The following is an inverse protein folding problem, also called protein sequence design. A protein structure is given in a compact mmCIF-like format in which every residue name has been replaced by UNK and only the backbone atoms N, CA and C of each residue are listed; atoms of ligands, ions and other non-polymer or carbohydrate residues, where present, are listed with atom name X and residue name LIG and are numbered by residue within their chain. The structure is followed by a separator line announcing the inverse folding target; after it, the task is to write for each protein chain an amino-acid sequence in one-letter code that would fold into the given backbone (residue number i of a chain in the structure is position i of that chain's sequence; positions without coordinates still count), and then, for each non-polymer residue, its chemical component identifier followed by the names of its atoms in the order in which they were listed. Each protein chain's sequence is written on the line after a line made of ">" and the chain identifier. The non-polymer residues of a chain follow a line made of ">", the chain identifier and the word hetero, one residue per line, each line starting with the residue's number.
data_IF_471056991822
#
_entry.id   IF_471056991822
#
_cell.length_a   1.000
_cell.length_b   1.000
_cell.length_c   1.000
_cell.angle_alpha   90.00
_cell.angle_beta   90.00
_cell.angle_gamma   90.00
#
_symmetry.space_group_name_H-M   'P 1'
#
loop_
_entity.id
_entity.type
_entity.pdbx_description
1 polymer ?
#
# COMPACT_ATOMS: atom_id res chain seq x y z
N UNK A 1 -20.64 -15.59 -3.90
CA UNK A 1 -20.99 -14.47 -5.25
C UNK A 1 -20.05 -13.88 -6.18
N UNK A 2 -20.45 -13.84 -7.49
CA UNK A 2 -19.50 -13.09 -8.70
C UNK A 2 -19.12 -11.48 -8.22
N UNK A 3 -18.15 -11.51 -8.01
CA UNK A 3 -17.04 -10.57 -7.43
C UNK A 3 -16.79 -9.97 -8.79
N UNK A 4 -16.94 -8.76 -9.23
CA UNK A 4 -16.20 -8.13 -10.49
C UNK A 4 -15.05 -6.81 -9.72
N UNK A 5 -13.67 -7.00 -9.81
CA UNK A 5 -13.09 -5.67 -8.78
C UNK A 5 -12.08 -5.21 -10.35
N UNK A 6 -12.17 -4.10 -10.39
CA UNK A 6 -11.77 -3.06 -11.10
C UNK A 6 -10.50 -2.51 -10.83
N UNK A 7 -9.62 -2.35 -11.28
CA UNK A 7 -8.44 -1.41 -11.18
C UNK A 7 -7.44 -0.70 -12.02
N UNK A 8 -6.92 0.51 -12.02
CA UNK A 8 -6.42 0.96 -12.75
C UNK A 8 -5.00 1.11 -12.66
N UNK A 9 -4.57 -0.01 -12.34
CA UNK A 9 -3.09 -0.45 -12.26
C UNK A 9 -2.62 -2.00 -13.10
N UNK A 10 -1.26 -2.08 -13.45
CA UNK A 10 -0.59 -3.31 -14.27
C UNK A 10 -1.04 -4.31 -13.08
N UNK A 11 -1.62 -5.42 -12.97
CA UNK A 11 -1.51 -6.65 -11.38
C UNK A 11 -0.67 -7.05 -11.67
N UNK A 12 0.14 -7.98 -12.65
CA UNK A 12 1.56 -8.58 -12.32
C UNK A 12 2.71 -7.63 -12.46
N UNK A 13 2.38 -6.51 -12.64
CA UNK A 13 4.01 -5.56 -12.36
C UNK A 13 4.13 -4.66 -10.74
N UNK A 14 2.73 -4.36 -10.32
CA UNK A 14 2.54 -3.32 -9.46
C UNK A 14 2.80 -4.33 -8.02
N UNK A 15 3.86 -3.66 -7.14
CA UNK A 15 3.80 -4.25 -5.80
C UNK A 15 2.60 -4.88 -4.94
N UNK A 16 2.56 -5.52 -4.60
CA UNK A 16 1.40 -6.55 -3.74
C UNK A 16 0.72 -5.37 -2.65
N UNK A 17 -0.01 -5.33 -2.40
CA UNK A 17 -1.08 -4.38 -1.85
C UNK A 17 -2.43 -4.94 -1.55
N UNK A 18 -3.45 -4.09 -0.97
CA UNK A 18 -4.86 -3.91 -0.38
C UNK A 18 -5.81 -5.12 -1.51
N UNK A 19 -5.63 -4.28 -2.64
CA UNK A 19 -6.47 -5.56 -4.02
C UNK A 19 -6.15 -6.64 -4.54
N UNK A 20 -4.67 -7.16 -4.38
CA UNK A 20 -4.39 -8.18 -4.32
C UNK A 20 -4.75 -9.34 -3.04
N UNK A 21 -4.42 -8.50 -1.66
CA UNK A 21 -4.71 -9.92 -1.13
C UNK A 21 -6.88 -10.01 -1.27
N UNK A 22 -7.34 -8.89 -1.24
CA UNK A 22 -8.71 -8.80 -1.55
C UNK A 22 -9.24 -9.89 -2.41
N UNK A 23 -9.07 -10.00 -3.80
CA UNK A 23 -8.93 -10.30 -4.87
C UNK A 23 -9.14 -12.02 -4.25
N UNK A 24 -8.16 -12.20 -3.98
CA UNK A 24 -7.22 -13.85 -3.83
C UNK A 24 -7.88 -14.23 -2.53
N UNK A 25 -8.33 -13.36 -1.30
CA UNK A 25 -9.07 -14.19 -0.20
C UNK A 25 -10.30 -14.19 -0.43
N UNK A 26 -11.25 -13.70 -1.08
CA UNK A 26 -12.25 -13.39 -1.75
C UNK A 26 -12.41 -15.07 -2.82
N UNK A 27 -11.68 -15.36 -3.42
CA UNK A 27 -11.53 -16.61 -3.88
C UNK A 27 -11.34 -17.92 -3.35
N UNK A 28 -10.75 -17.76 -2.20
CA UNK A 28 -9.96 -18.66 -0.89
C UNK A 28 -11.61 -19.07 -0.35
N UNK A 29 -12.49 -17.97 -0.10
CA UNK A 29 -13.80 -17.82 1.15
C UNK A 29 -14.58 -18.34 -0.04
N UNK A 30 -14.62 -19.35 -1.56
CA UNK A 30 -15.43 -19.76 -2.45
C UNK A 30 -16.07 -18.26 -3.26
N UNK A 31 -15.48 -17.44 -3.59
CA UNK A 31 -16.26 -16.77 -4.26
C UNK A 31 -15.54 -16.51 -6.06
N UNK A 32 -16.16 -16.32 -6.91
CA UNK A 32 -16.01 -16.24 -8.12
C UNK A 32 -15.30 -14.99 -8.16
N UNK A 33 -13.95 -14.80 -8.55
CA UNK A 33 -13.34 -13.43 -8.42
C UNK A 33 -12.84 -13.35 -9.94
N UNK A 34 -13.59 -12.21 -10.55
CA UNK A 34 -12.66 -11.52 -11.67
C UNK A 34 -12.33 -10.18 -11.61
N UNK A 35 -11.34 -9.69 -12.17
CA UNK A 35 -10.24 -8.82 -12.30
C UNK A 35 -9.73 -8.33 -12.84
N UNK A 36 -10.60 -6.69 -13.65
CA UNK A 36 -9.99 -6.18 -14.73
C UNK A 36 -8.81 -5.20 -14.15
N UNK A 37 -7.64 -5.18 -14.80
CA UNK A 37 -6.59 -4.32 -14.50
C UNK A 37 -6.40 -3.57 -15.67
N UNK A 38 -5.36 -2.82 -15.89
CA UNK A 38 -4.73 -1.74 -16.73
C UNK A 38 -3.20 -2.01 -17.33
N UNK A 39 -3.28 -2.96 -18.31
CA UNK A 39 -1.56 -3.52 -18.09
C UNK A 39 -0.64 -2.12 -18.55
N UNK A 40 0.30 -1.78 -18.24
CA UNK A 40 1.54 -0.87 -18.87
C UNK A 40 2.20 -1.38 -19.61
N UNK A 41 1.79 -0.43 -20.68
CA UNK A 41 3.03 -0.64 -22.04
C UNK A 41 4.17 -1.33 -21.64
N UNK A 42 4.84 -2.22 -22.37
CA UNK A 42 6.29 -2.44 -22.25
C UNK A 42 6.53 -3.04 -23.98
N UNK A 43 7.82 -2.09 -24.02
CA UNK A 43 7.89 -1.99 -25.70
C UNK A 43 8.26 -3.37 -25.78
N UNK A 44 8.49 -4.41 -25.38
CA UNK A 44 8.71 -6.01 -25.65
C UNK A 44 7.35 -6.91 -25.35
N UNK A 45 6.36 -6.57 -25.38
CA UNK A 45 5.11 -7.23 -25.50
C UNK A 45 3.94 -6.13 -26.18
N UNK A 46 4.56 -5.70 -27.65
CA UNK A 46 3.51 -4.71 -28.20
C UNK A 46 2.47 -5.74 -28.41
N UNK A 47 2.86 -6.76 -29.42
CA UNK A 47 1.67 -7.52 -29.99
C UNK A 47 0.66 -8.15 -28.78
N UNK A 48 1.12 -9.06 -27.49
CA UNK A 48 0.39 -9.00 -26.87
C UNK A 48 -0.70 -7.92 -26.41
N UNK A 49 -0.23 -6.61 -26.35
CA UNK A 49 -1.34 -5.62 -26.02
C UNK A 49 -2.16 -5.77 -26.66
N UNK A 50 -2.05 -5.92 -27.70
CA UNK A 50 -3.32 -5.57 -28.83
C UNK A 50 -4.88 -6.25 -28.89
N UNK A 51 -4.80 -7.16 -27.74
CA UNK A 51 -5.67 -8.17 -27.78
C UNK A 51 -6.15 -8.24 -26.15
N UNK A 52 -7.46 -8.32 -25.81
CA UNK A 52 -7.80 -8.58 -24.58
C UNK A 52 -7.64 -10.59 -24.45
N UNK A 53 -6.86 -10.09 -23.15
CA UNK A 53 -6.37 -11.27 -22.35
C UNK A 53 -6.99 -11.94 -21.10
N UNK A 54 -7.46 -12.90 -20.89
CA UNK A 54 -7.92 -13.86 -19.83
C UNK A 54 -7.07 -14.76 -19.13
N UNK A 55 -6.88 -14.62 -17.98
CA UNK A 55 -5.81 -15.74 -17.66
C UNK A 55 -6.80 -16.12 -16.12
N UNK A 56 -7.51 -17.22 -16.45
CA UNK A 56 -8.01 -18.07 -15.27
C UNK A 56 -7.18 -19.07 -14.33
N UNK A 57 -7.58 -19.19 -13.33
CA UNK A 57 -6.80 -19.57 -12.47
C UNK A 57 -5.37 -18.97 -11.91
N UNK A 58 -5.48 -17.44 -11.91
CA UNK A 58 -4.48 -16.80 -11.34
C UNK A 58 -4.28 -16.52 -9.81
N UNK A 59 -3.36 -16.98 -9.36
CA UNK A 59 -2.56 -16.11 -7.93
C UNK A 59 -1.52 -15.51 -8.16
N UNK A 60 -1.13 -14.65 -7.13
CA UNK A 60 -0.09 -13.87 -7.20
C UNK A 60 0.72 -13.44 -5.32
N UNK A 61 -0.28 -13.94 -4.69
CA UNK A 61 -0.55 -13.64 -3.10
C UNK A 61 -0.50 -14.82 -2.10
N UNK A 62 -1.04 -15.97 -2.75
CA UNK A 62 -2.24 -16.94 -1.70
C UNK A 62 -1.96 -18.24 -2.96
N UNK A 63 -1.39 -19.24 -2.27
CA UNK A 63 -1.25 -20.52 -3.16
C UNK A 63 -2.40 -21.23 -3.68
N UNK A 64 -3.54 -21.15 -2.87
CA UNK A 64 -4.23 -21.52 -3.08
C UNK A 64 -5.67 -20.69 -3.71
N UNK A 65 -5.36 -19.72 -3.91
CA UNK A 65 -6.25 -19.00 -4.66
C UNK A 65 -6.17 -18.77 -6.18
N UNK A 66 -7.57 -18.51 -6.54
CA UNK A 66 -8.37 -18.55 -7.85
C UNK A 66 -9.31 -17.61 -8.41
N UNK A 67 -8.55 -16.29 -8.95
CA UNK A 67 -9.10 -15.12 -9.84
C UNK A 67 -9.03 -15.35 -11.29
N UNK A 68 -9.71 -15.30 -11.72
CA UNK A 68 -9.41 -14.73 -13.41
C UNK A 68 -9.15 -13.06 -13.62
N UNK A 69 -8.07 -13.30 -14.18
CA UNK A 69 -7.55 -11.82 -14.35
C UNK A 69 -7.72 -11.33 -15.78
N UNK A 70 -8.47 -10.39 -15.92
CA UNK A 70 -8.69 -9.99 -17.70
C UNK A 70 -8.29 -8.70 -18.16
N UNK A 71 -7.52 -8.68 -18.67
CA UNK A 71 -6.98 -7.82 -19.26
C UNK A 71 -7.29 -7.19 -20.74
N UNK A 72 -7.63 -6.07 -20.42
CA UNK A 72 -7.92 -5.38 -21.93
C UNK A 72 -6.93 -5.08 -22.75
N UNK A 73 -7.13 -4.89 -24.34
CA UNK A 73 -6.37 -4.64 -25.34
C UNK A 73 -5.97 -2.60 -24.36
N UNK A 74 -4.80 -2.82 -24.62
CA UNK A 74 -4.11 -1.81 -24.80
C UNK A 74 -3.02 -1.65 -25.77
N UNK A 75 -3.13 0.35 -26.04
CA UNK A 75 -2.01 0.60 -27.05
C UNK A 75 -0.64 1.22 -26.44
N UNK A 76 0.23 0.79 -26.56
CA UNK A 76 1.55 1.14 -26.15
C UNK A 76 2.27 2.70 -26.30
N UNK A 77 1.37 3.24 -26.79
CA UNK A 77 1.54 4.73 -27.62
C UNK A 77 1.69 5.28 -26.16
N UNK A 78 2.60 6.17 -25.33
CA UNK A 78 2.87 7.11 -24.00
C UNK A 78 1.47 8.31 -24.60
N UNK A 79 0.64 8.28 -23.75
CA UNK A 79 -0.64 9.68 -23.85
C UNK A 79 -1.67 8.94 -24.76
N UNK A 80 -1.68 8.08 -25.92
CA UNK A 80 -2.38 7.50 -26.14
C UNK A 80 -3.82 5.98 -25.28
N UNK A 81 -2.80 5.87 -24.94
CA UNK A 81 -2.79 3.99 -24.27
C UNK A 81 -4.09 4.80 -23.17
N UNK A 82 -4.37 5.58 -22.30
CA UNK A 82 -5.22 6.05 -21.70
C UNK A 82 -6.61 6.03 -22.45
N UNK A 83 -6.86 6.50 -23.48
CA UNK A 83 -8.16 6.76 -24.33
C UNK A 83 -8.64 5.31 -24.92
N UNK A 84 -7.59 4.65 -25.81
CA UNK A 84 -7.70 3.47 -26.06
C UNK A 84 -8.02 2.23 -25.13
N UNK A 85 -7.29 2.46 -24.02
CA UNK A 85 -7.66 1.41 -22.77
C UNK A 85 -9.24 1.69 -22.34
N UNK A 86 -9.68 3.02 -22.30
CA UNK A 86 -10.99 3.76 -22.16
C UNK A 86 -12.32 3.12 -22.90
N UNK A 87 -12.08 2.89 -24.08
CA UNK A 87 -12.99 2.03 -24.90
C UNK A 87 -12.34 0.91 -24.64
N UNK A 88 -11.56 0.19 -24.53
CA UNK A 88 -11.67 -1.17 -24.60
C UNK A 88 -12.05 -1.74 -23.49
N UNK A 89 -11.78 -1.11 -22.32
CA UNK A 89 -12.64 -1.36 -20.94
C UNK A 89 -13.78 -1.46 -20.71
N UNK A 90 -14.35 -0.59 -21.43
CA UNK A 90 -15.81 -0.71 -21.43
C UNK A 90 -15.84 -1.99 -21.96
N UNK A 91 -15.96 -1.89 -22.93
CA UNK A 91 -16.62 -2.98 -23.61
C UNK A 91 -16.20 -4.43 -23.10
N UNK A 92 -15.19 -4.32 -22.18
CA UNK A 92 -14.59 -5.83 -21.23
C UNK A 92 -15.79 -5.94 -20.36
N UNK A 93 -15.74 -4.67 -19.57
CA UNK A 93 -16.69 -4.63 -18.59
C UNK A 93 -18.22 -4.80 -18.64
N UNK A 94 -18.75 -4.86 -19.71
CA UNK A 94 -20.08 -5.00 -20.39
C UNK A 94 -20.07 -6.44 -20.23
N UNK A 95 -19.01 -6.70 -21.41
CA UNK A 95 -18.95 -8.43 -21.47
C UNK A 95 -19.26 -9.30 -20.22
N UNK A 96 -18.01 -8.65 -19.53
CA UNK A 96 -17.55 -9.50 -18.05
C UNK A 96 -19.10 -9.85 -17.20
N UNK A 97 -19.93 -8.18 -17.30
CA UNK A 97 -20.89 -8.07 -16.55
C UNK A 97 -21.95 -9.41 -16.65
N UNK A 98 -22.45 -9.26 -18.21
CA UNK A 98 -23.66 -9.93 -19.14
C UNK A 98 -22.69 -11.64 -19.04
N UNK A 99 -21.46 -12.08 -19.13
CA UNK A 99 -21.46 -13.42 -19.69
C UNK A 99 -21.12 -13.92 -18.15
N UNK A 100 -21.01 -13.37 -17.53
CA UNK A 100 -20.28 -13.79 -15.83
C UNK A 100 -21.40 -14.02 -14.71
N UNK A 101 -22.42 -12.84 -14.94
CA UNK A 101 -23.41 -12.90 -14.35
C UNK A 101 -22.74 -12.54 -12.82
N UNK A 102 -22.51 -11.11 -13.12
CA UNK A 102 -21.43 -10.40 -11.82
C UNK A 102 -22.88 -9.45 -11.14
N UNK A 103 -22.37 -10.24 -9.79
CA UNK A 103 -23.54 -9.68 -8.66
C UNK A 103 -23.09 -8.30 -7.63
N UNK A 104 -21.63 -8.09 -7.83
CA UNK A 104 -21.23 -7.12 -7.56
C UNK A 104 -19.91 -6.56 -7.82
N UNK A 105 -19.55 -4.94 -7.70
CA UNK A 105 -18.71 -4.60 -8.19
C UNK A 105 -17.76 -3.69 -6.83
N UNK A 106 -16.44 -4.08 -6.99
CA UNK A 106 -15.22 -3.24 -6.04
C UNK A 106 -14.60 -2.68 -7.32
N UNK A 107 -14.83 -1.56 -6.86
CA UNK A 107 -13.94 -0.54 -7.69
C UNK A 107 -13.10 0.39 -7.09
N UNK A 108 -11.45 0.55 -7.60
CA UNK A 108 -10.71 0.98 -6.79
C UNK A 108 -10.08 2.34 -7.84
N UNK A 109 -10.48 2.49 -8.97
CA UNK A 109 -9.91 3.41 -10.21
C UNK A 109 -10.96 4.41 -10.01
N UNK A 110 -10.57 5.50 -9.88
CA UNK A 110 -11.47 6.72 -10.39
C UNK A 110 -12.03 7.58 -11.55
N UNK A 111 -10.59 7.71 -11.96
CA UNK A 111 -10.43 8.48 -13.31
C UNK A 111 -10.38 7.84 -15.11
N UNK A 112 -9.69 6.79 -15.10
CA UNK A 112 -10.03 6.38 -16.19
C UNK A 112 -10.87 5.79 -16.37
N UNK A 113 -11.28 4.36 -15.68
CA UNK A 113 -12.74 3.52 -15.79
C UNK A 113 -14.05 3.81 -15.00
N UNK A 114 -13.66 4.70 -13.78
CA UNK A 114 -14.62 5.04 -12.42
C UNK A 114 -15.95 5.42 -13.16
N UNK A 115 -15.83 5.95 -13.88
CA UNK A 115 -17.34 6.82 -14.20
C UNK A 115 -17.90 5.68 -15.07
N UNK A 116 -17.81 5.30 -16.42
CA UNK A 116 -18.12 4.24 -16.71
C UNK A 116 -18.71 3.02 -16.16
N UNK A 117 -17.76 2.66 -15.28
CA UNK A 117 -18.25 1.31 -14.07
C UNK A 117 -19.48 1.58 -13.44
N UNK A 118 -19.68 2.62 -12.82
CA UNK A 118 -20.64 3.37 -12.19
C UNK A 118 -22.07 3.42 -13.16
N UNK A 119 -21.73 3.84 -14.44
CA UNK A 119 -22.93 3.83 -15.37
C UNK A 119 -23.91 2.60 -15.87
N UNK A 120 -22.91 1.64 -15.97
CA UNK A 120 -22.63 0.24 -16.35
C UNK A 120 -23.38 -0.80 -15.36
N UNK A 121 -22.58 -0.67 -14.10
CA UNK A 121 -23.58 -0.44 -12.77
C UNK A 121 -24.65 -0.36 -12.51
N UNK A 122 -25.48 1.03 -12.65
CA UNK A 122 -26.43 1.42 -12.30
C UNK A 122 -27.51 0.59 -13.76
N UNK A 123 -27.06 0.83 -14.74
CA UNK A 123 -28.11 0.31 -15.99
C UNK A 123 -28.67 -1.32 -15.49
N UNK A 124 -27.30 -1.74 -15.26
CA UNK A 124 -27.56 -3.02 -14.93
C UNK A 124 -28.03 -4.04 -13.04
N UNK A 125 -28.26 -2.44 -12.33
CA UNK A 125 -28.86 -2.44 -11.12
C UNK A 125 -27.40 -3.49 -10.17
N UNK A 126 -26.46 -2.96 -10.68
CA UNK A 126 -25.40 -4.18 -9.63
C UNK A 126 -24.52 -3.25 -8.99
N UNK A 127 -24.46 -3.15 -7.84
CA UNK A 127 -24.29 -2.48 -6.50
C UNK A 127 -22.71 -1.92 -6.35
N UNK A 128 -21.96 -0.98 -6.58
CA UNK A 128 -20.84 -0.64 -6.23
C UNK A 128 -19.85 -0.30 -5.27
N UNK A 129 -18.89 -0.67 -4.77
CA UNK A 129 -18.43 -0.30 -3.85
C UNK A 129 -17.20 0.05 -3.93
N UNK A 130 -17.12 1.69 -4.14
CA UNK A 130 -15.77 2.23 -4.22
C UNK A 130 -14.57 2.33 -3.07
N UNK A 131 -13.48 1.85 -3.52
CA UNK A 131 -12.55 2.28 -2.31
C UNK A 131 -11.39 3.09 -2.22
N UNK A 132 -11.53 3.79 -1.36
CA UNK A 132 -10.90 5.09 -1.70
C UNK A 132 -9.11 4.84 -0.83
N UNK A 133 -8.64 4.69 -0.69
CA UNK A 133 -6.88 4.65 -0.93
C UNK A 133 -6.17 5.89 -0.55
N UNK A 134 -6.32 6.83 -1.98
CA UNK A 134 -5.79 7.99 -1.71
C UNK A 134 -6.19 9.17 -2.72
N UNK A 135 -6.14 10.30 -2.71
CA UNK A 135 -6.96 11.37 -3.43
C UNK A 135 -6.13 11.08 -4.51
N UNK A 136 -7.27 10.74 -5.81
CA UNK A 136 -6.40 9.81 -7.04
C UNK A 136 -5.74 11.35 -7.70
N UNK A 137 -6.45 12.67 -7.40
CA UNK A 137 -6.40 13.41 -8.29
C UNK A 137 -5.35 14.24 -7.94
N UNK A 138 -5.06 13.98 -6.58
CA UNK A 138 -4.16 15.00 -5.88
C UNK A 138 -2.58 14.26 -6.61
N UNK A 139 -2.27 12.47 -7.34
CA UNK A 139 -1.17 12.63 -7.88
C UNK A 139 -1.27 12.95 -9.08
N UNK A 140 -1.79 13.64 -9.94
CA UNK A 140 -2.15 14.82 -11.44
C UNK A 140 -1.47 16.02 -11.47
N UNK A 141 0.08 15.97 -11.79
CA UNK A 141 0.46 17.33 -11.89
C UNK A 141 0.55 17.98 -12.25
N UNK A 142 -0.26 18.11 -12.92
CA UNK A 142 -0.47 19.06 -14.62
C UNK A 142 -1.88 19.64 -14.05
N UNK A 143 -2.12 20.84 -13.54
CA UNK A 143 -3.44 21.69 -13.27
C UNK A 143 -5.01 21.48 -13.82
N UNK A 144 -4.97 21.59 -15.00
CA UNK A 144 -5.77 21.68 -15.68
C UNK A 144 -6.96 19.79 -15.46
N UNK A 145 -5.81 18.91 -16.09
CA UNK A 145 -6.12 17.82 -16.04
C UNK A 145 -6.18 17.48 -14.78
N UNK A 146 -5.80 17.64 -13.59
CA UNK A 146 -6.02 17.97 -12.03
C UNK A 146 -7.39 17.86 -11.74
N UNK A 147 -8.37 19.12 -12.85
CA UNK A 147 -9.40 19.64 -12.56
C UNK A 147 -10.39 18.69 -12.83
N UNK A 148 -10.14 18.45 -14.04
CA UNK A 148 -11.08 16.81 -14.72
C UNK A 148 -11.18 15.79 -13.67
N UNK A 149 -10.22 15.59 -13.45
CA UNK A 149 -9.94 13.71 -12.26
C UNK A 149 -10.37 14.23 -11.49
N UNK A 150 -10.39 15.76 -10.73
CA UNK A 150 -11.45 15.84 -9.28
C UNK A 150 -12.54 15.63 -9.51
N UNK A 151 -13.48 15.76 -10.73
CA UNK A 151 -14.79 15.95 -10.98
C UNK A 151 -15.15 14.66 -11.18
N UNK A 152 -14.19 13.82 -12.44
CA UNK A 152 -14.36 12.24 -12.45
C UNK A 152 -14.62 11.59 -11.24
N UNK A 153 -13.42 12.23 -10.18
CA UNK A 153 -13.16 11.04 -8.88
C UNK A 153 -14.96 11.86 -7.84
N UNK A 154 -15.19 13.09 -8.18
CA UNK A 154 -16.47 13.26 -7.02
C UNK A 154 -17.72 12.75 -7.66
N UNK A 155 -18.13 12.79 -8.96
CA UNK A 155 -18.92 11.21 -9.80
C UNK A 155 -18.75 10.43 -9.23
N UNK A 156 -17.95 9.44 -9.01
CA UNK A 156 -17.76 8.03 -8.63
C UNK A 156 -18.28 8.11 -6.78
N UNK A 157 -17.39 9.02 -6.37
CA UNK A 157 -17.68 9.27 -4.86
C UNK A 157 -19.22 9.19 -4.70
N UNK A 158 -19.63 10.28 -5.38
CA UNK A 158 -21.37 10.43 -4.93
C UNK A 158 -22.15 9.58 -5.62
N UNK A 159 -21.65 8.50 -6.59
CA UNK A 159 -23.09 7.38 -7.18
C UNK A 159 -22.17 6.25 -6.69
N UNK A 160 -21.63 6.22 -5.91
CA UNK A 160 -21.09 4.35 -5.57
C UNK A 160 -22.21 4.26 -4.41
N UNK A 161 -22.62 2.69 -4.14
CA UNK A 161 -23.51 2.83 -3.27
C UNK A 161 -22.81 2.53 -1.67
N UNK A 162 -21.81 2.05 -1.96
CA UNK A 162 -20.85 2.08 -0.13
C UNK A 162 -19.09 3.18 -0.70
N UNK A 163 -19.07 3.98 -0.27
CA UNK A 163 -17.39 4.62 -0.29
C UNK A 163 -16.63 3.77 1.04
N UNK A 164 -15.41 3.04 0.67
CA UNK A 164 -15.20 2.46 1.88
C UNK A 164 -13.67 3.00 1.53
N UNK A 165 -13.56 3.75 2.77
CA UNK A 165 -12.04 4.64 2.87
C UNK A 165 -11.16 4.08 3.93
N UNK A 166 -9.48 4.73 4.13
CA UNK A 166 -8.68 4.09 4.92
C UNK A 166 -8.78 4.62 5.94
N UNK A 167 -9.09 5.57 6.31
CA UNK A 167 -8.89 7.12 7.56
C UNK A 167 -10.37 7.75 7.64
N UNK A 168 -10.45 8.08 8.75
CA UNK A 168 -11.40 9.36 9.44
C UNK A 168 -11.38 10.91 8.17
N UNK A 169 -10.22 11.24 8.14
CA UNK A 169 -9.75 12.15 6.79
C UNK A 169 -10.09 11.81 5.46
N UNK A 170 -10.00 10.53 5.27
CA UNK A 170 -10.26 10.18 3.95
C UNK A 170 -12.06 10.19 3.78
N UNK A 171 -12.55 10.00 4.85
CA UNK A 171 -14.14 9.80 4.90
C UNK A 171 -14.36 11.02 4.82
N UNK A 172 -14.04 12.15 6.06
CA UNK A 172 -14.61 13.82 5.41
C UNK A 172 -14.58 13.84 3.66
N UNK A 173 -12.91 13.79 3.32
CA UNK A 173 -13.01 14.02 2.17
C UNK A 173 -13.98 13.23 1.19
N UNK A 174 -14.55 12.05 1.52
CA UNK A 174 -15.42 11.73 0.47
C UNK A 174 -16.66 11.87 0.58
N UNK A 175 -17.23 12.44 1.81
CA UNK A 175 -18.18 13.31 2.14
C UNK A 175 -18.40 14.83 1.21
N UNK A 176 -16.80 15.33 1.47
CA UNK A 176 -16.72 16.88 0.72
C UNK A 176 -16.85 16.71 -0.83
N UNK A 177 -16.53 15.04 -1.26
CA UNK A 177 -16.25 15.01 -2.91
C UNK A 177 -17.98 14.29 -3.43
N UNK A 178 -18.94 14.84 -2.24
CA UNK A 178 -20.31 14.33 -2.47
C UNK A 178 -20.75 12.98 -2.53
N UNK A 179 -20.18 12.26 -1.15
CA UNK A 179 -20.96 10.99 -0.89
C UNK A 179 -22.14 11.02 0.16
N UNK A 180 -23.05 10.49 0.07
CA UNK A 180 -23.66 10.04 1.30
C UNK A 180 -23.22 10.16 2.31
N UNK A 181 -23.55 11.16 3.82
CA UNK A 181 -22.58 10.54 4.76
C UNK A 181 -22.65 8.99 4.90
N UNK A 182 -24.52 8.28 4.92
CA UNK A 182 -24.74 7.11 5.48
C UNK A 182 -23.93 5.63 4.29
N UNK A 183 -23.36 6.59 3.74
CA UNK A 183 -22.97 5.35 2.81
C UNK A 183 -21.33 6.13 2.69
N UNK A 184 -20.61 6.21 3.41
CA UNK A 184 -19.26 6.16 3.93
C UNK A 184 -18.65 5.43 5.26
N UNK A 185 -17.53 4.65 4.96
CA UNK A 185 -17.26 4.17 6.15
C UNK A 185 -15.61 3.97 6.54
N UNK A 186 -15.14 3.93 7.44
CA UNK A 186 -13.99 3.55 7.26
C UNK A 186 -13.41 2.06 7.59
N UNK A 187 -12.54 1.38 6.22
CA UNK A 187 -12.28 0.27 6.79
C UNK A 187 -10.98 0.14 6.75
N UNK A 188 -10.18 -0.47 7.58
CA UNK A 188 -9.12 -0.28 7.83
C UNK A 188 -7.78 -1.54 6.77
N UNK A 189 -6.65 -0.63 6.81
CA UNK A 189 -5.67 -1.80 5.90
C UNK A 189 -5.41 -2.64 6.46
N UNK A 190 -4.87 -3.76 5.66
CA UNK A 190 -4.19 -5.04 6.32
C UNK A 190 -3.02 -5.10 6.33
N UNK A 191 -2.49 -6.59 6.99
CA UNK A 191 -1.25 -6.96 6.83
C UNK A 191 -1.39 -8.62 6.57
N UNK A 192 -0.25 -9.09 5.93
CA UNK A 192 -0.20 -10.52 5.30
C UNK A 192 0.83 -11.60 6.17
N UNK A 193 -0.01 -11.85 7.59
CA UNK A 193 0.95 -12.84 8.05
C UNK A 193 1.54 -13.88 8.12
N UNK A 194 1.73 -14.61 6.65
CA UNK A 194 2.17 -16.07 6.25
C UNK A 194 3.54 -14.77 5.71
N UNK A 195 3.95 -13.53 5.34
CA UNK A 195 5.02 -12.86 5.14
C UNK A 195 5.55 -12.26 5.93
N UNK A 196 4.55 -11.52 6.78
CA UNK A 196 5.18 -10.57 8.07
C UNK A 196 4.80 -11.29 9.43
N UNK A 197 5.65 -11.67 10.22
CA UNK A 197 5.25 -12.51 11.28
C UNK A 197 7.03 -12.17 12.41
N UNK A 198 6.36 -12.75 13.44
CA UNK A 198 7.66 -12.59 13.91
C UNK A 198 8.98 -13.27 13.70
N UNK A 199 10.15 -13.48 13.16
CA UNK A 199 11.43 -14.43 13.07
C UNK A 199 12.29 -13.87 13.86
N UNK A 200 13.28 -15.06 14.22
CA UNK A 200 14.42 -14.99 15.30
C UNK A 200 15.54 -14.41 14.01
N UNK A 201 16.92 -13.44 14.57
CA UNK A 201 17.52 -12.33 13.57
C UNK A 201 18.46 -13.90 13.12
N UNK A 202 18.48 -13.79 11.93
CA UNK A 202 19.37 -14.65 10.93
C UNK A 202 20.64 -14.04 11.34
N UNK A 203 21.93 -15.34 11.75
CA UNK A 203 23.17 -15.28 12.08
C UNK A 203 23.99 -15.14 10.44
N UNK A 204 23.65 -15.54 9.92
CA UNK A 204 23.58 -15.70 8.46
C UNK A 204 23.82 -14.84 7.36
N UNK A 205 22.80 -13.81 7.89
CA UNK A 205 22.56 -12.20 7.36
C UNK A 205 23.06 -11.13 7.74
N UNK A 206 23.34 -11.51 9.53
CA UNK A 206 23.63 -10.63 10.30
C UNK A 206 25.27 -10.67 10.05
N UNK A 207 26.33 -11.75 9.29
CA UNK A 207 27.14 -11.93 8.94
C UNK A 207 27.16 -11.14 7.57
N UNK A 208 26.57 -11.55 7.10
CA UNK A 208 26.35 -10.77 5.54
C UNK A 208 26.30 -9.50 5.41
N UNK A 209 25.44 -8.46 6.36
CA UNK A 209 25.34 -7.60 6.90
C UNK A 209 26.57 -6.78 7.88
N UNK A 210 27.84 -7.66 7.82
CA UNK A 210 28.79 -7.24 9.03
C UNK A 210 27.89 -6.44 10.34
N UNK A 211 26.85 -7.04 10.85
CA UNK A 211 26.48 -6.96 12.17
C UNK A 211 26.42 -7.68 13.33
N UNK A 212 26.94 -6.98 14.25
CA UNK A 212 27.91 -7.42 15.10
C UNK A 212 26.75 -7.79 16.43
N UNK A 213 26.96 -8.39 17.29
CA UNK A 213 25.90 -8.85 18.67
C UNK A 213 25.17 -7.53 19.08
N UNK A 214 26.65 -6.60 19.52
CA UNK A 214 26.09 -5.48 20.32
C UNK A 214 25.27 -4.74 19.12
N UNK A 215 25.87 -4.46 18.19
CA UNK A 215 25.49 -3.81 17.12
C UNK A 215 23.85 -3.13 17.22
N UNK A 216 23.38 -1.92 17.61
CA UNK A 216 21.60 -1.64 17.59
C UNK A 216 21.54 -0.89 15.49
N UNK A 217 19.70 -1.59 15.21
CA UNK A 217 19.93 -1.73 14.26
C UNK A 217 18.61 -1.17 14.16
N UNK A 218 18.29 -0.37 12.70
CA UNK A 218 17.38 1.01 12.53
C UNK A 218 17.29 0.03 10.95
N UNK A 219 15.85 -0.01 11.31
CA UNK A 219 15.43 0.09 9.43
C UNK A 219 14.37 0.77 8.96
N UNK A 220 14.65 0.76 7.73
CA UNK A 220 13.08 1.25 6.31
C UNK A 220 13.14 0.75 5.53
N UNK A 221 12.37 0.35 5.28
CA UNK A 221 11.45 -0.14 4.14
C UNK A 221 11.11 0.68 3.26
N UNK A 222 10.91 0.76 2.04
CA UNK A 222 10.06 1.41 1.02
C UNK A 222 11.03 2.48 0.03
N UNK A 223 9.77 3.50 -1.00
CA UNK A 223 10.69 3.91 -1.85
C UNK A 223 11.15 5.17 -1.65
N UNK A 224 12.19 5.45 -1.92
CA UNK A 224 13.30 6.63 -1.48
C UNK A 224 12.72 7.86 -2.82
N UNK A 225 11.97 8.34 -1.75
CA UNK A 225 11.30 10.05 -2.66
C UNK A 225 11.90 11.02 -1.35
N UNK A 226 12.01 12.14 -1.76
CA UNK A 226 12.39 13.54 -0.88
C UNK A 226 12.21 13.35 0.47
N UNK A 227 10.63 13.13 -0.14
CA UNK A 227 9.43 12.91 1.48
C UNK A 227 9.87 12.21 2.34
N UNK A 228 10.95 10.92 2.03
CA UNK A 228 11.16 9.80 2.80
C UNK A 228 11.84 10.53 4.44
N UNK A 229 12.39 11.38 4.17
CA UNK A 229 12.57 11.97 5.26
C UNK A 229 13.99 11.16 5.85
N UNK A 230 14.90 10.69 4.65
CA UNK A 230 16.13 9.61 5.44
C UNK A 230 17.52 10.36 5.44
N UNK A 231 17.19 11.60 4.39
CA UNK A 231 18.42 12.40 4.31
C UNK A 231 18.78 13.13 5.56
N UNK A 232 17.60 13.55 6.42
CA UNK A 232 17.97 13.82 8.02
C UNK A 232 18.58 13.37 8.58
N UNK A 233 17.99 11.95 8.14
CA UNK A 233 18.77 10.77 9.56
C UNK A 233 20.35 10.85 9.27
N UNK A 234 20.68 10.41 7.64
CA UNK A 234 22.02 10.51 7.25
C UNK A 234 22.82 12.04 7.88
N UNK A 235 22.42 12.94 7.90
CA UNK A 235 22.59 14.26 7.84
C UNK A 235 23.50 14.58 9.33
N UNK A 236 22.58 14.03 10.29
CA UNK A 236 22.66 13.84 11.78
C UNK A 236 22.98 12.68 12.62
N UNK A 237 23.92 12.01 11.54
CA UNK A 237 24.42 10.55 12.10
C UNK A 237 25.41 10.28 12.68
N UNK A 238 25.71 11.45 12.98
CA UNK A 238 26.87 11.90 14.52
C UNK A 238 26.28 11.61 15.76
N UNK A 239 25.13 12.02 15.81
CA UNK A 239 24.42 11.98 17.11
C UNK A 239 24.29 10.42 17.55
N UNK A 240 24.72 9.36 16.90
CA UNK A 240 24.09 8.13 17.26
C UNK A 240 25.55 7.71 17.36
N UNK A 241 25.73 6.36 18.36
CA UNK A 241 26.80 5.95 18.78
C UNK A 241 27.80 4.98 18.00
N UNK A 242 28.76 4.57 18.15
CA UNK A 242 29.48 3.73 16.66
C UNK A 242 28.54 2.94 16.11
N UNK A 243 27.85 1.72 17.18
CA UNK A 243 27.71 0.51 17.09
C UNK A 243 26.16 0.39 16.41
N UNK A 244 25.84 1.33 15.74
CA UNK A 244 24.82 1.71 15.24
C UNK A 244 24.45 1.77 13.40
N UNK A 245 23.43 0.56 13.16
CA UNK A 245 23.56 0.51 11.91
C UNK A 245 22.20 0.73 11.60
N UNK A 246 22.18 1.60 10.39
CA UNK A 246 20.74 2.10 9.55
C UNK A 246 20.82 0.82 8.18
N UNK A 247 19.84 -0.10 8.28
CA UNK A 247 19.38 -0.85 6.88
C UNK A 247 18.56 -0.12 6.36
N UNK A 248 18.72 0.35 4.89
CA UNK A 248 17.55 1.06 4.10
C UNK A 248 17.17 0.14 2.63
N UNK A 249 16.02 -0.46 2.95
CA UNK A 249 15.88 -1.46 1.95
C UNK A 249 14.65 -0.35 1.12
N UNK A 250 14.79 -0.71 -0.25
CA UNK A 250 14.39 -0.20 -1.43
C UNK A 250 14.77 0.47 -2.53
N UNK A 251 14.43 1.23 -3.63
CA UNK A 251 14.77 2.08 -4.48
C UNK A 251 13.90 3.29 -4.82
N UNK A 252 14.14 3.81 -5.81
CA UNK A 252 13.38 5.03 -6.27
C UNK A 252 14.13 6.47 -6.63
N UNK A 253 13.61 7.05 -6.93
CA UNK A 253 14.08 8.10 -7.48
C UNK A 253 15.36 8.95 -6.73
N UNK A 254 15.37 9.18 -5.46
CA UNK A 254 16.20 9.62 -4.84
C UNK A 254 17.53 8.39 -4.05
N UNK A 255 17.63 7.38 -4.67
CA UNK A 255 18.54 6.50 -4.28
C UNK A 255 19.64 6.79 -4.33
N UNK A 256 20.35 6.97 -5.55
CA UNK A 256 21.19 7.45 -6.22
C UNK A 256 21.72 8.75 -5.18
N UNK A 257 20.99 9.54 -5.04
CA UNK A 257 21.65 10.54 -4.24
C UNK A 257 21.98 10.75 -2.84
N UNK A 258 21.07 9.52 -2.07
CA UNK A 258 21.29 9.16 -0.95
C UNK A 258 22.78 8.51 -0.55
N UNK A 259 23.05 7.41 -1.76
CA UNK A 259 24.27 6.39 -1.84
C UNK A 259 25.29 7.55 -1.82
N UNK A 260 25.04 8.47 -3.13
CA UNK A 260 25.86 9.64 -2.72
C UNK A 260 26.81 10.49 -1.29
N UNK A 261 25.18 10.67 -0.54
CA UNK A 261 25.42 11.17 0.30
C UNK A 261 26.36 10.93 1.95
N UNK A 262 25.40 8.84 1.42
CA UNK A 262 26.33 7.94 2.61
C UNK A 262 27.84 8.40 2.49
N UNK A 263 28.36 8.03 0.88
CA UNK A 263 29.54 8.08 0.69
C UNK A 263 30.39 9.22 1.13
N UNK A 264 29.95 10.34 0.72
CA UNK A 264 30.24 12.00 1.02
C UNK A 264 30.52 11.96 2.59
N UNK A 265 29.84 11.32 3.15
CA UNK A 265 29.86 11.15 5.08
C UNK A 265 31.17 10.30 5.25
N UNK A 266 31.33 9.09 4.52
CA UNK A 266 32.03 7.87 5.20
C UNK A 266 31.65 7.65 6.07
N UNK A 267 29.97 6.87 5.58
CA UNK A 267 29.17 6.48 6.47
C UNK A 267 28.40 4.73 5.67
N UNK A 268 29.59 4.80 5.25
CA UNK A 268 29.21 3.10 4.35
C UNK A 268 29.34 1.72 5.29
N UNK A 269 30.00 1.77 6.18
CA UNK A 269 30.37 0.61 7.43
C UNK A 269 28.92 0.97 8.14
N UNK A 270 28.70 2.07 8.53
CA UNK A 270 27.02 2.13 9.33
C UNK A 270 26.15 2.43 8.54
N UNK A 271 25.82 2.53 7.15
CA UNK A 271 24.46 2.83 6.44
C UNK A 271 24.36 1.63 4.89
N UNK A 272 23.61 0.90 5.75
CA UNK A 272 23.26 -0.78 4.23
C UNK A 272 22.73 -0.14 3.54
N UNK A 273 22.75 0.31 1.84
CA UNK A 273 21.83 0.33 1.34
C UNK A 273 21.25 -0.94 0.37
N UNK A 274 20.44 -2.02 0.77
CA UNK A 274 20.16 -2.72 0.01
C UNK A 274 19.76 -3.25 -0.96
N UNK A 275 18.91 -1.70 -1.92
CA UNK A 275 17.97 -2.07 -3.11
C UNK A 275 16.94 -2.20 -3.03
N UNK A 276 16.49 -3.03 -3.86
CA UNK A 276 15.08 -3.27 -4.08
C UNK A 276 14.91 -5.43 -3.78
N UNK A 277 14.51 -5.26 -2.79
CA UNK A 277 14.43 -7.10 -2.14
C UNK A 277 12.91 -7.55 -2.14
N UNK A 278 12.66 -8.28 -2.44
CA UNK A 278 11.35 -9.10 -3.19
C UNK A 278 10.85 -9.16 -1.64
N UNK A 279 8.90 -9.26 -1.57
CA UNK A 279 8.60 -8.59 -0.61
C UNK A 279 8.78 -9.83 0.37
N UNK A 280 8.10 -11.08 0.01
CA UNK A 280 8.75 -12.67 0.60
C UNK A 280 9.37 -12.07 1.77
N UNK A 281 11.16 -11.75 1.52
CA UNK A 281 12.11 -12.19 1.83
C UNK A 281 12.44 -10.17 3.20
N UNK A 282 11.10 -9.83 3.13
CA UNK A 282 11.66 -8.52 3.51
C UNK A 282 11.59 -8.31 4.86
N UNK A 283 10.49 -9.56 5.69
CA UNK A 283 10.66 -10.00 6.61
C UNK A 283 11.59 -10.54 7.65
N UNK A 284 12.98 -10.92 6.87
CA UNK A 284 13.85 -11.73 7.29
C UNK A 284 14.75 -10.47 7.40
N UNK A 285 14.82 -9.64 6.87
CA UNK A 285 15.66 -8.14 6.93
C UNK A 285 14.74 -7.32 8.48
N UNK A 286 13.61 -7.13 8.64
CA UNK A 286 12.49 -6.27 9.97
C UNK A 286 13.14 -7.41 10.83
N UNK A 287 12.99 -8.40 10.89
CA UNK A 287 13.86 -9.52 11.82
C UNK A 287 15.03 -8.70 12.64
N UNK A 288 15.93 -8.43 11.66
CA UNK A 288 17.18 -7.77 12.82
C UNK A 288 17.03 -6.50 13.25
N UNK A 289 16.17 -5.56 12.80
CA UNK A 289 15.78 -4.69 13.48
C UNK A 289 15.53 -4.62 15.38
N UNK A 290 16.18 -3.31 15.56
CA UNK A 290 15.48 -2.77 17.35
C UNK A 290 14.57 -2.13 17.32
N UNK A 291 14.81 -1.30 16.37
CA UNK A 291 13.20 -0.38 16.01
C UNK A 291 12.96 -0.38 14.05
N UNK A 292 12.01 -0.27 14.04
CA UNK A 292 11.70 0.61 12.43
C UNK A 292 11.47 1.90 12.68
N UNK A 293 11.99 2.51 11.48
CA UNK A 293 11.19 3.88 11.30
C UNK A 293 10.27 4.19 10.16
N UNK A 294 9.52 5.20 10.18
CA UNK A 294 9.43 5.86 8.93
C UNK A 294 9.32 7.52 9.22
N UNK A 295 10.16 7.76 8.73
CA UNK A 295 10.49 9.32 9.32
C UNK A 295 9.73 10.63 7.68
N UNK A 296 8.63 10.39 7.55
CA UNK A 296 8.30 10.91 6.04
C UNK A 296 8.10 12.53 6.72
N UNK A 297 8.37 13.03 5.80
CA UNK A 297 8.33 14.66 5.83
C UNK A 297 6.21 14.64 6.02
N UNK A 298 6.37 15.87 6.59
CA UNK A 298 4.53 15.87 6.89
C UNK A 298 4.06 16.90 5.64
N UNK A 299 3.70 16.55 4.83
CA UNK A 299 2.74 17.30 3.74
C UNK A 299 1.54 17.11 3.17
N UNK A 300 1.00 17.42 2.17
CA UNK A 300 -0.28 17.18 1.93
C UNK A 300 -0.81 15.99 1.70
N UNK A 301 0.23 15.26 0.81
CA UNK A 301 -0.50 13.87 0.51
C UNK A 301 0.26 13.03 1.40
N UNK A 302 1.90 12.99 2.35
CA UNK A 302 1.62 12.21 3.62
C UNK A 302 1.38 11.93 4.82
N UNK A 303 0.19 13.05 5.14
CA UNK A 303 -0.26 13.88 6.11
C UNK A 303 -1.54 12.90 6.56
N UNK A 304 -2.10 12.29 4.99
CA UNK A 304 -3.40 11.58 5.21
C UNK A 304 -3.41 9.74 4.85
N UNK A 305 -2.44 9.44 4.58
CA UNK A 305 -2.27 8.12 4.31
C UNK A 305 -1.75 7.41 5.44
N UNK A 306 -1.85 6.04 5.61
CA UNK A 306 -1.03 5.14 6.17
C UNK A 306 -0.29 4.41 5.56
N UNK A 307 0.86 4.21 6.08
CA UNK A 307 1.97 3.58 5.73
C UNK A 307 2.14 1.87 5.65
N UNK A 308 1.02 1.77 4.58
CA UNK A 308 1.07 -0.32 5.24
C UNK A 308 2.68 -0.83 5.88
N UNK A 309 3.62 -0.27 5.30
CA UNK A 309 4.81 -0.74 6.55
C UNK A 309 4.99 -0.31 7.37
N UNK A 310 4.30 -0.07 8.05
CA UNK A 310 4.12 0.21 9.57
C UNK A 310 3.59 -0.76 10.59
N UNK A 311 2.51 -1.25 9.35
CA UNK A 311 1.56 -2.07 10.05
C UNK A 311 2.46 -3.64 9.53
N UNK A 312 3.41 -3.41 8.63
CA UNK A 312 4.53 -4.93 8.35
C UNK A 312 5.35 -5.14 9.66
N UNK A 313 5.82 -3.77 10.30
CA UNK A 313 6.64 -3.68 11.07
C UNK A 313 5.99 -4.30 12.18
N UNK A 314 4.66 -3.89 12.69
CA UNK A 314 3.93 -4.73 13.72
C UNK A 314 3.54 -5.81 13.40
N UNK A 315 3.75 -6.17 12.50
CA UNK A 315 3.17 -7.49 12.25
C UNK A 315 4.74 -8.77 12.76
N UNK A 316 6.04 -8.02 12.44
CA UNK A 316 7.18 -8.54 12.69
C UNK A 316 7.81 -8.28 14.17
N UNK A 317 6.56 -7.67 14.88
CA UNK A 317 6.94 -7.49 16.43
C UNK A 317 8.03 -6.29 16.60
N UNK A 318 8.16 -5.29 15.61
CA UNK A 318 9.01 -4.61 15.72
C UNK A 318 8.48 -3.18 16.47
N UNK A 319 8.97 -2.13 17.01
CA UNK A 319 8.35 -1.12 17.03
C UNK A 319 8.77 -0.25 16.38
N UNK A 320 8.29 1.04 16.03
CA UNK A 320 8.32 1.83 14.98
C UNK A 320 8.65 3.07 15.74
N UNK A 321 8.98 4.07 14.98
CA UNK A 321 9.33 5.52 15.21
C UNK A 321 8.81 6.14 14.36
N UNK A 322 8.22 7.51 14.54
CA UNK A 322 7.68 7.68 12.99
C UNK A 322 7.21 9.38 13.34
N UNK A 323 7.17 9.83 12.25
CA UNK A 323 6.58 11.81 12.49
C UNK A 323 5.25 11.24 12.44
N UNK A 324 4.42 12.28 13.22
CA UNK A 324 3.11 12.53 13.46
C UNK A 324 1.85 12.94 12.40
N UNK A 325 1.76 12.05 11.31
CA UNK A 325 1.22 12.18 10.21
C UNK A 325 -0.59 11.91 10.68
N UNK A 326 -1.23 13.10 10.37
CA UNK A 326 -3.10 13.04 10.72
C UNK A 326 -3.94 11.46 10.65
N UNK A 327 -3.28 11.03 9.31
CA UNK A 327 -4.37 10.03 9.08
C UNK A 327 -3.85 8.87 9.88
N UNK A 328 -2.57 8.46 10.17
CA UNK A 328 -1.97 7.77 11.31
C UNK A 328 -2.37 7.69 13.12
N UNK A 329 -2.39 9.12 13.19
CA UNK A 329 -3.18 9.25 14.89
C UNK A 329 -3.74 8.89 15.01
N UNK A 330 -5.12 8.69 13.70
CA UNK A 330 -6.68 8.57 14.05
C UNK A 330 -6.09 6.77 14.61
N UNK A 331 -5.17 5.91 13.88
CA UNK A 331 -5.89 4.62 13.57
C UNK A 331 -4.37 3.74 14.90
N UNK A 332 -3.01 4.72 14.56
CA UNK A 332 -2.40 4.23 15.48
C UNK A 332 -1.85 5.53 16.50
N UNK A 333 -2.33 4.98 18.14
CA UNK A 333 -2.55 6.61 19.03
C UNK A 333 -0.99 6.72 19.82
N UNK A 334 -0.36 5.82 20.14
CA UNK A 334 0.51 6.17 20.94
C UNK A 334 1.63 4.50 20.98
N UNK A 335 2.85 4.22 22.13
CA UNK A 335 3.26 3.20 22.46
C UNK A 335 2.35 2.20 23.02
N UNK A 336 1.15 2.06 23.04
CA UNK A 336 0.54 0.62 23.05
C UNK A 336 -0.13 0.17 22.09
N UNK A 337 -0.27 0.99 20.89
CA UNK A 337 -0.51 0.66 19.63
C UNK A 337 0.66 -0.12 18.71
N UNK A 338 1.89 0.14 19.65
CA UNK A 338 3.11 -0.27 19.21
C UNK A 338 4.25 0.87 18.02
N UNK A 339 3.69 2.38 18.26
CA UNK A 339 4.37 3.12 17.71
C UNK A 339 4.51 4.66 18.71
N UNK A 340 5.71 5.08 18.65
CA UNK A 340 6.30 6.35 18.92
C UNK A 340 6.67 7.48 17.95
N UNK A 341 6.29 8.62 18.71
CA UNK A 341 6.00 9.88 17.70
C UNK A 341 7.16 10.60 17.99
N UNK A 342 7.97 11.12 16.73
CA UNK A 342 8.41 12.25 17.16
C UNK A 342 8.56 13.25 15.96
N UNK A 343 8.49 14.86 16.33
CA UNK A 343 8.80 15.54 15.23
C UNK A 343 9.74 14.95 14.05
N UNK A 344 9.49 15.75 13.05
CA UNK A 344 10.78 16.14 11.97
C UNK A 344 12.19 16.68 12.80
N UNK A 345 12.30 17.43 13.30
CA UNK A 345 13.15 18.82 13.88
C UNK A 345 14.09 17.57 14.96
N UNK A 346 13.12 16.52 16.21
CA UNK A 346 13.48 16.19 17.00
C UNK A 346 13.78 14.51 16.55
N UNK A 347 13.34 13.97 15.36
CA UNK A 347 13.47 12.83 15.09
C UNK A 347 14.52 11.75 15.56
N UNK A 348 16.11 12.53 14.92
CA UNK A 348 17.15 11.50 15.07
C UNK A 348 17.78 11.76 16.24
N UNK A 349 16.97 12.29 17.44
CA UNK A 349 17.44 12.85 18.82
C UNK A 349 16.45 11.69 19.52
N UNK A 350 15.35 12.09 19.26
CA UNK A 350 14.42 10.88 19.67
C UNK A 350 14.89 9.56 19.68
N UNK A 351 15.31 8.98 18.31
CA UNK A 351 15.79 7.72 17.77
C UNK A 351 17.07 7.19 18.52
N UNK A 352 17.68 7.88 18.38
CA UNK A 352 18.88 7.83 19.47
C UNK A 352 18.49 7.74 21.02
N UNK A 353 17.96 8.39 21.88
CA UNK A 353 17.60 8.14 22.94
C UNK A 353 17.06 6.77 23.43
N UNK A 354 15.95 6.37 21.79
CA UNK A 354 15.08 5.22 22.79
C UNK A 354 15.62 4.06 22.34
N UNK A 355 16.81 3.77 21.82
CA UNK A 355 17.66 2.89 20.83
C UNK A 355 18.16 2.48 22.27
N UNK A 356 18.72 3.12 23.54
CA UNK A 356 19.58 2.63 24.71
C UNK A 356 18.24 1.84 25.27
N UNK A 357 17.00 2.13 25.14
CA UNK A 357 16.00 0.95 26.00
C UNK A 357 15.31 0.02 25.23
N UNK A 358 16.03 -0.94 25.62
CA UNK A 358 15.87 -2.59 24.63
C UNK A 358 14.30 -2.80 25.34
N UNK A 359 14.36 -2.58 26.80
CA UNK A 359 13.08 -3.70 27.60
C UNK A 359 11.90 -2.87 26.69
N UNK A 360 11.95 -1.59 26.84
CA UNK A 360 10.85 -0.36 26.26
C UNK A 360 10.81 -0.69 24.90
N UNK A 361 11.71 -0.65 23.90
CA UNK A 361 11.20 -1.35 22.67
C UNK A 361 10.70 -2.69 22.63
N UNK A 362 11.54 -3.88 22.97
CA UNK A 362 10.33 -4.70 23.03
C UNK A 362 8.73 -4.82 23.49
N UNK A 363 8.74 -4.36 24.60
CA UNK A 363 7.36 -4.28 25.29
C UNK A 363 6.44 -3.13 24.38
N UNK A 364 7.15 -2.14 23.76
CA UNK A 364 6.31 -1.65 22.62
C UNK A 364 6.05 -2.30 21.46
N UNK A 365 6.92 -3.09 20.73
CA UNK A 365 6.97 -3.91 19.76
C UNK A 365 5.82 -4.69 19.58
N UNK A 366 5.78 -5.59 21.30
CA UNK A 366 4.71 -6.66 21.70
C UNK A 366 3.44 -5.96 21.76
N UNK A 367 3.25 -4.95 22.43
CA UNK A 367 1.70 -4.11 21.70
C UNK A 367 1.18 -3.74 20.61
N UNK A 368 2.11 -3.89 19.48
CA UNK A 368 1.98 -3.40 18.21
C UNK A 368 1.51 -4.86 17.54
N UNK A 369 2.45 -5.54 18.11
CA UNK A 369 2.10 -6.94 17.09
C UNK A 369 0.43 -7.36 17.73
N UNK A 370 0.41 -7.40 19.33
CA UNK A 370 -1.15 -7.83 19.50
C UNK A 370 -2.43 -7.06 19.04
N UNK A 371 -2.10 -5.88 18.77
CA UNK A 371 -2.84 -4.59 18.42
C UNK A 371 -2.92 -5.12 16.36
N UNK A 372 -2.57 -5.39 15.88
CA UNK A 372 -2.62 -5.54 14.43
C UNK A 372 -2.78 -6.96 14.36
N UNK A 373 -2.05 -7.95 14.68
CA UNK A 373 -3.15 -8.81 14.82
C UNK A 373 -4.67 -9.08 15.03
N UNK A 374 -4.88 -8.34 16.18
CA UNK A 374 -6.26 -8.43 16.09
C UNK A 374 -7.64 -7.41 15.53
N UNK A 375 -6.84 -6.60 14.32
CA UNK A 375 -7.51 -5.49 14.22
C UNK A 375 -7.21 -5.47 12.51
N UNK A 376 -5.88 -5.82 12.09
CA UNK A 376 -5.28 -5.78 10.81
C UNK A 376 -4.78 -7.17 9.97
N UNK A 377 -5.31 -7.99 10.36
CA UNK A 377 -5.48 -9.54 9.60
C UNK A 377 -6.01 -9.31 8.28
N UNK A 378 -5.82 -9.55 6.95
CA UNK A 378 -6.43 -9.81 6.07
C UNK A 378 -7.51 -10.57 5.82
N UNK A 379 -6.82 -12.23 6.64
CA UNK A 379 -8.16 -12.86 6.66
C UNK A 379 -8.89 -12.60 7.53
N UNK A 380 -8.87 -11.86 8.24
CA UNK A 380 -10.21 -11.50 9.26
C UNK A 380 -10.95 -10.12 8.58
N UNK A 381 -9.91 -9.14 7.68
CA UNK A 381 -10.61 -8.11 7.00
C UNK A 381 -11.38 -8.25 6.14
N UNK A 382 -10.94 -9.61 5.03
CA UNK A 382 -11.48 -10.20 3.79
C UNK A 382 -13.06 -10.66 4.21
N UNK A 383 -13.46 -11.46 5.52
CA UNK A 383 -14.09 -11.76 5.51
C UNK A 383 -15.44 -10.68 6.64
N UNK A 384 -15.10 -9.40 7.04
CA UNK A 384 -15.26 -8.54 7.31
C UNK A 384 -16.37 -7.59 5.92
N UNK A 385 -14.92 -7.92 4.90
CA UNK A 385 -15.42 -7.12 3.31
C UNK A 385 -16.90 -8.06 2.66
N UNK A 386 -16.71 -9.25 2.90
CA UNK A 386 -17.60 -10.35 2.55
C UNK A 386 -18.94 -9.71 3.19
N UNK A 387 -19.02 -9.26 4.14
CA UNK A 387 -20.12 -9.52 4.67
C UNK A 387 -20.95 -8.33 4.39
N UNK A 388 -20.13 -7.26 3.88
CA UNK A 388 -20.57 -5.72 3.48
C UNK A 388 -20.84 -5.68 2.16
N UNK A 389 -20.44 -6.58 1.37
CA UNK A 389 -20.24 -7.05 -0.39
C UNK A 389 -21.93 -7.36 -0.14
N UNK A 390 -22.08 -8.69 0.95
CA UNK A 390 -23.92 -9.25 0.95
C UNK A 390 -24.80 -7.94 1.03
N UNK A 391 -24.26 -7.21 2.30
CA UNK A 391 -25.09 -6.33 2.94
C UNK A 391 -25.81 -5.22 2.07
N UNK A 392 -24.94 -4.71 1.09
CA UNK A 392 -25.31 -3.41 0.10
C UNK A 392 -25.92 -4.22 -0.71
N UNK A 393 -27.39 -3.06 -1.50
CA UNK A 393 -28.30 -2.99 -2.30
C UNK A 393 -27.84 -2.32 -3.09
#
# INVERSE_FOLDING_TARGET
>A
MKILIIHEIDWEKKVIFEPHHLAELFSIQGHEVFVIDCAQPNSKDFIKGMHTRTLPNYSRVYDNANITLIRPASFLVKGVNRMAHYFACKKVIEKTIQERGIEKIFLYGSITNGVQTIKIAQERKIPVIYRVLDISHELINISGIKQVAKKLESKVISNANLVLTTTKDLERYAIEMGAKKNNVEVFPLGVNFQDFKPMEKSSELQKELDIKENDKVIIFVGTMYTFAGIENIINEFSLFEKNVKFIIIGGGPDFNRIKLQVQSKKLEENIILLGFIPQKDIAKYVALADICINPFEINQITNRILPTKILEYLACKKPVLSTPLKGRKEILLNEEYGIIYSTQKKFVVKLSEILDNESKLKEIGKNGFEYVTKNHDWNILSKKMIEKLKNIK
#
